data_IF_443121539691
#
_entry.id   IF_443121539691
#
_cell.length_a   1.000
_cell.length_b   1.000
_cell.length_c   1.000
_cell.angle_alpha   90.00
_cell.angle_beta   90.00
_cell.angle_gamma   90.00
#
_symmetry.space_group_name_H-M   'P 1'
#
loop_
_entity.id
_entity.type
_entity.pdbx_description
1 polymer ?
#
# COMPACT_ATOMS: atom_id res chain seq x y z
N UNK A 1 3.37 -28.61 -4.47
CA UNK A 1 2.95 -27.99 -5.47
C UNK A 1 3.74 -26.46 -5.12
N UNK A 2 4.68 -26.17 -5.39
CA UNK A 2 5.31 -25.00 -4.71
C UNK A 2 4.50 -23.66 -5.48
N UNK A 3 4.30 -22.42 -5.33
CA UNK A 3 3.52 -21.50 -6.15
C UNK A 3 4.70 -20.73 -7.14
N UNK A 4 4.22 -21.03 -8.37
CA UNK A 4 4.98 -20.58 -9.46
C UNK A 4 5.60 -18.83 -9.27
N UNK A 5 6.80 -19.00 -9.67
CA UNK A 5 8.05 -17.81 -9.61
C UNK A 5 6.90 -16.68 -9.87
N UNK A 6 6.48 -15.51 -9.31
CA UNK A 6 5.99 -14.02 -9.34
C UNK A 6 6.59 -13.55 -10.81
N UNK A 7 6.04 -12.92 -11.69
CA UNK A 7 6.43 -12.93 -13.08
C UNK A 7 8.02 -11.33 -13.03
N UNK A 8 8.95 -10.86 -13.05
CA UNK A 8 9.42 -9.93 -12.81
C UNK A 8 9.11 -8.61 -13.04
N UNK A 9 8.02 -8.57 -13.76
CA UNK A 9 7.39 -7.09 -13.61
C UNK A 9 5.94 -6.54 -13.09
N UNK A 10 5.90 -8.16 -12.31
CA UNK A 10 4.39 -7.68 -11.17
C UNK A 10 5.24 -8.48 -9.44
N UNK A 11 6.52 -8.40 -9.93
CA UNK A 11 7.31 -8.13 -9.09
C UNK A 11 7.27 -7.22 -7.56
N UNK A 12 7.08 -6.75 -6.68
CA UNK A 12 6.93 -5.54 -5.71
C UNK A 12 8.05 -5.95 -5.15
N UNK A 13 9.15 -5.35 -5.80
CA UNK A 13 10.31 -5.02 -5.00
C UNK A 13 11.36 -4.00 -4.36
N UNK A 14 10.82 -2.78 -4.59
CA UNK A 14 10.63 -1.53 -4.70
C UNK A 14 9.92 -1.52 -2.99
N UNK A 15 10.92 -0.68 -2.49
CA UNK A 15 10.14 -0.14 -1.16
C UNK A 15 9.93 1.36 -0.70
N UNK A 16 8.39 1.97 -0.41
CA UNK A 16 8.63 3.53 0.06
C UNK A 16 8.49 3.48 1.42
N UNK A 17 9.56 4.64 2.34
CA UNK A 17 9.74 4.61 3.31
C UNK A 17 8.77 5.52 4.22
N UNK A 18 8.25 5.82 4.69
CA UNK A 18 7.58 7.13 5.18
C UNK A 18 7.46 7.07 7.07
N UNK A 19 7.80 8.30 7.66
CA UNK A 19 8.25 8.09 9.11
C UNK A 19 6.88 9.13 9.46
N UNK A 20 6.30 7.85 10.46
CA UNK A 20 5.12 8.70 10.86
C UNK A 20 5.05 8.85 12.64
N UNK A 21 4.60 9.60 13.10
CA UNK A 21 3.94 9.53 14.40
C UNK A 21 2.87 8.53 14.67
N UNK A 22 2.73 8.11 15.64
CA UNK A 22 1.75 6.75 16.41
C UNK A 22 0.62 7.68 15.76
N UNK A 23 -0.05 8.75 16.07
CA UNK A 23 -1.06 9.31 15.87
C UNK A 23 -1.40 9.37 13.97
N UNK A 24 -0.49 9.60 13.46
CA UNK A 24 -0.45 9.62 11.99
C UNK A 24 -1.03 8.17 11.16
N UNK A 25 0.04 7.51 12.22
CA UNK A 25 -0.18 5.70 11.57
C UNK A 25 -1.26 5.12 11.94
N UNK A 26 -2.16 5.95 13.28
CA UNK A 26 -3.21 5.40 13.81
C UNK A 26 -4.50 5.48 12.87
N UNK A 27 -4.55 6.70 12.08
CA UNK A 27 -5.29 7.97 11.83
C UNK A 27 -5.49 7.11 10.35
N UNK A 28 -4.24 6.60 9.86
CA UNK A 28 -4.40 6.06 8.14
C UNK A 28 -4.99 4.77 8.80
N UNK A 29 -4.50 3.43 9.34
CA UNK A 29 -5.15 2.49 9.74
C UNK A 29 -6.30 2.59 9.98
N UNK A 30 -7.04 3.68 10.94
CA UNK A 30 -8.83 3.71 10.82
C UNK A 30 -9.35 3.94 9.15
N UNK A 31 -8.61 5.05 8.46
CA UNK A 31 -9.09 4.92 7.09
C UNK A 31 -8.74 4.14 6.34
N UNK A 32 -7.59 3.14 6.42
CA UNK A 32 -7.56 1.94 5.80
C UNK A 32 -8.75 1.04 6.07
N UNK A 33 -9.48 0.67 7.21
CA UNK A 33 -9.90 -0.27 7.90
C UNK A 33 -11.21 0.73 7.14
N UNK A 34 -11.84 1.65 7.02
CA UNK A 34 -13.32 2.70 7.03
C UNK A 34 -13.18 2.27 5.33
N UNK A 35 -12.26 2.54 4.39
CA UNK A 35 -11.88 2.14 3.06
C UNK A 35 -12.46 0.70 2.74
N UNK A 36 -12.51 -0.60 3.85
CA UNK A 36 -12.55 -1.85 3.41
C UNK A 36 -11.08 -2.52 3.07
N UNK A 37 -9.96 -1.88 2.76
CA UNK A 37 -8.79 -2.35 2.21
C UNK A 37 -8.06 -3.74 3.45
N UNK A 38 -7.49 -4.07 2.56
CA UNK A 38 -7.19 -5.73 2.88
C UNK A 38 -5.79 -5.39 3.77
N UNK A 39 -4.99 -4.07 3.52
CA UNK A 39 -4.04 -3.87 4.46
C UNK A 39 -3.86 -1.53 4.24
N UNK A 40 -3.40 -1.61 5.61
CA UNK A 40 -2.49 -0.23 5.93
C UNK A 40 -1.62 -0.13 3.99
N UNK A 41 -0.47 -1.08 3.56
CA UNK A 41 -0.05 -0.76 2.94
C UNK A 41 -0.60 -1.12 1.22
N UNK A 42 -1.45 -1.58 1.11
CA UNK A 42 -2.39 -2.16 -0.03
C UNK A 42 -3.24 -0.43 -0.33
N UNK A 43 -3.79 -0.04 0.65
CA UNK A 43 -4.17 1.18 0.59
C UNK A 43 -3.70 2.33 0.27
N UNK A 44 -2.87 2.93 1.37
CA UNK A 44 -1.71 3.52 0.86
C UNK A 44 -1.46 3.73 -0.80
N UNK A 45 -0.77 2.63 -1.39
CA UNK A 45 -0.29 2.06 -2.53
C UNK A 45 -1.46 2.84 -3.40
N UNK A 46 -2.29 2.33 -3.43
CA UNK A 46 -3.49 2.52 -4.26
C UNK A 46 -4.14 3.69 -4.36
N UNK A 47 -4.15 4.60 -3.33
CA UNK A 47 -4.15 6.21 -3.46
C UNK A 47 -2.82 7.04 -3.45
N UNK A 48 -2.15 6.49 -3.91
CA UNK A 48 -0.49 7.25 -4.46
C UNK A 48 -0.41 6.62 -6.22
N UNK A 49 -0.90 5.91 -6.77
CA UNK A 49 -1.15 5.54 -7.79
C UNK A 49 -2.37 6.03 -8.47
N UNK A 50 -3.21 6.32 -7.96
CA UNK A 50 -4.34 7.07 -8.33
C UNK A 50 -4.10 8.62 -8.14
N UNK A 51 -3.09 9.26 -7.44
CA UNK A 51 -2.97 9.87 -7.67
C UNK A 51 -1.98 10.70 -8.75
N UNK A 52 -1.25 9.55 -9.05
CA UNK A 52 0.04 9.91 -10.04
C UNK A 52 -1.02 9.82 -11.30
N UNK A 53 -2.16 8.83 -11.61
CA UNK A 53 -2.48 8.72 -12.70
C UNK A 53 -3.48 10.52 -13.29
N UNK A 54 -3.69 10.40 -11.88
CA UNK A 54 -4.75 12.30 -11.98
C UNK A 54 -3.71 13.66 -12.59
N UNK A 55 -2.59 13.12 -12.81
CA UNK A 55 -1.90 14.37 -12.88
C UNK A 55 -1.31 14.76 -14.55
#
# INVERSE_FOLDING_TARGET
MGRPPVPTHLKRDKRLVVMLTDSENELLAEAAKAAGAASLSDWVRDLLLEAAIRR
#
